data_IF_143538473636
#
_entry.id   IF_143538473636
#
_cell.length_a   1.000
_cell.length_b   1.000
_cell.length_c   1.000
_cell.angle_alpha   90.00
_cell.angle_beta   90.00
_cell.angle_gamma   90.00
#
_symmetry.space_group_name_H-M   'P 1'
#
loop_
_entity.id
_entity.type
_entity.pdbx_description
1 polymer ?
#
# COMPACT_ATOMS: atom_id res chain seq x y z
N UNK A 1 11.46 5.02 22.39
CA UNK A 1 11.96 3.59 22.19
C UNK A 1 10.77 3.36 20.79
N UNK A 2 9.39 3.76 21.44
CA UNK A 2 8.49 2.98 20.42
C UNK A 2 8.15 3.94 18.94
N UNK A 3 8.74 5.34 18.90
CA UNK A 3 9.07 5.91 18.34
C UNK A 3 9.85 5.73 17.17
N UNK A 4 11.47 5.31 17.28
CA UNK A 4 12.31 4.58 16.77
C UNK A 4 12.63 3.80 16.18
N UNK A 5 11.45 2.35 16.52
CA UNK A 5 10.91 1.52 16.20
C UNK A 5 9.96 1.70 14.95
N UNK A 6 8.93 2.46 14.97
CA UNK A 6 8.05 3.11 14.48
C UNK A 6 8.76 3.93 13.09
N UNK A 7 9.21 5.13 13.09
CA UNK A 7 10.20 5.72 12.31
C UNK A 7 11.18 4.56 11.45
N UNK A 8 11.53 3.96 12.01
CA UNK A 8 13.00 2.90 11.49
C UNK A 8 11.93 1.83 10.85
N UNK A 9 10.66 0.99 10.82
CA UNK A 9 9.67 0.78 9.94
C UNK A 9 9.20 1.45 9.07
N UNK A 10 9.08 2.51 9.09
CA UNK A 10 8.69 3.56 8.18
C UNK A 10 9.47 3.73 6.63
N UNK A 11 10.79 4.08 7.46
CA UNK A 11 12.02 3.94 6.54
C UNK A 11 12.50 3.05 5.53
N UNK A 12 11.91 1.73 6.87
CA UNK A 12 12.10 0.46 5.44
C UNK A 12 11.19 0.25 4.84
N UNK A 13 9.90 0.48 5.22
CA UNK A 13 8.59 0.81 4.18
C UNK A 13 8.71 1.57 2.95
N UNK A 14 9.52 2.81 3.10
CA UNK A 14 9.83 4.00 1.95
C UNK A 14 11.04 3.71 1.06
N UNK A 15 11.77 2.32 1.28
CA UNK A 15 12.96 2.05 0.11
C UNK A 15 11.90 1.58 -0.76
N UNK A 16 13.12 1.84 -2.05
CA UNK A 16 12.70 1.16 -3.08
C UNK A 16 13.18 -0.46 -3.32
N UNK A 17 12.33 -1.45 -3.94
CA UNK A 17 12.99 -2.80 -4.20
C UNK A 17 12.70 -3.00 -5.80
N UNK A 18 13.33 -4.24 -6.19
CA UNK A 18 12.90 -4.07 -7.40
C UNK A 18 12.31 -6.03 -7.57
N UNK A 19 11.14 -6.13 -8.16
CA UNK A 19 10.90 -7.25 -8.44
C UNK A 19 10.37 -8.31 -9.41
N UNK A 20 10.52 -9.08 -10.54
CA UNK A 20 10.36 -9.62 -11.72
C UNK A 20 8.97 -10.32 -11.53
N UNK A 21 7.87 -9.64 -11.96
CA UNK A 21 6.23 -10.21 -12.03
C UNK A 21 5.90 -10.62 -13.96
N UNK A 22 5.26 -11.54 -13.82
CA UNK A 22 4.80 -12.46 -14.93
C UNK A 22 3.16 -11.81 -15.06
N UNK A 23 3.79 -11.17 -15.73
CA UNK A 23 2.17 -10.17 -16.70
C UNK A 23 1.30 -11.14 -17.24
N UNK A 24 -0.32 -11.02 -17.29
CA UNK A 24 -1.02 -11.89 -17.94
C UNK A 24 -1.08 -11.56 -19.19
N UNK A 25 -0.12 -10.70 -19.75
CA UNK A 25 -0.13 -10.86 -21.38
C UNK A 25 1.26 -11.77 -21.83
N UNK A 26 1.54 -12.75 -20.79
CA UNK A 26 3.25 -13.30 -20.78
C UNK A 26 4.42 -12.88 -21.03
N UNK A 27 4.21 -11.22 -20.20
CA UNK A 27 5.64 -11.06 -20.32
C UNK A 27 5.98 -10.81 -18.81
N UNK A 28 7.25 -11.18 -18.87
CA UNK A 28 8.28 -10.84 -17.40
C UNK A 28 8.58 -9.39 -17.63
N UNK A 29 8.28 -8.50 -16.89
CA UNK A 29 8.68 -7.24 -16.59
C UNK A 29 9.49 -7.19 -14.74
N UNK A 30 10.11 -6.01 -14.96
CA UNK A 30 11.25 -5.78 -13.83
C UNK A 30 10.66 -4.32 -13.46
N UNK A 31 9.93 -4.16 -12.24
CA UNK A 31 9.62 -3.57 -11.65
C UNK A 31 9.88 -2.63 -10.27
N UNK A 32 10.38 -1.54 -10.47
CA UNK A 32 11.10 -1.46 -9.19
C UNK A 32 9.98 0.06 -8.55
N UNK A 33 9.84 -0.17 -7.18
CA UNK A 33 8.68 0.55 -6.15
C UNK A 33 8.51 0.31 -4.88
N UNK A 34 8.31 1.47 -4.54
CA UNK A 34 8.38 0.80 -2.45
C UNK A 34 8.10 -0.47 -2.28
N UNK A 35 8.94 -1.04 -1.08
CA UNK A 35 8.31 -1.76 -0.44
C UNK A 35 7.02 -2.19 0.74
N UNK A 36 6.53 -0.88 0.65
CA UNK A 36 5.42 -0.91 1.06
C UNK A 36 4.29 -1.58 -0.03
N UNK A 37 4.57 -0.56 -1.69
CA UNK A 37 3.49 -1.02 -2.44
C UNK A 37 3.71 -2.63 -2.92
N UNK A 38 4.74 -3.00 -2.79
CA UNK A 38 5.09 -4.70 -2.41
C UNK A 38 4.00 -5.44 -1.70
N UNK A 39 3.93 -4.91 -0.23
CA UNK A 39 3.38 -5.71 0.59
C UNK A 39 1.68 -5.31 0.45
N UNK A 40 1.54 -4.40 -0.06
CA UNK A 40 0.22 -4.52 -0.80
C UNK A 40 -0.32 -5.31 -1.54
N UNK A 41 1.12 -5.16 -3.08
CA UNK A 41 0.40 -6.46 -3.85
C UNK A 41 0.74 -8.13 -3.47
N UNK A 42 0.91 -8.17 -2.37
CA UNK A 42 1.74 -10.10 -1.50
C UNK A 42 0.07 -10.00 -0.99
N UNK A 43 -0.55 -8.67 -0.23
CA UNK A 43 -1.44 -9.06 0.11
C UNK A 43 -3.01 -9.09 -0.25
N UNK A 44 -2.87 -8.43 -1.74
CA UNK A 44 -4.45 -8.52 -2.41
C UNK A 44 -4.04 -10.36 -3.17
N UNK A 45 -2.87 -10.55 -3.15
CA UNK A 45 -3.43 -12.51 -3.34
C UNK A 45 -3.36 -13.15 -2.06
N UNK A 46 -3.53 -12.67 -0.94
CA UNK A 46 -3.81 -13.51 0.04
C UNK A 46 -5.16 -13.23 0.93
N UNK A 47 -6.22 -12.31 0.39
CA UNK A 47 -7.16 -11.61 0.88
C UNK A 47 -8.17 -12.67 0.10
N UNK A 48 -8.80 -13.28 0.89
CA UNK A 48 -10.08 -13.65 0.03
C UNK A 48 -11.46 -13.68 -0.66
N UNK A 49 -11.27 -12.02 -0.35
CA UNK A 49 -12.08 -10.92 -0.63
C UNK A 49 -11.78 -9.68 -1.69
N UNK A 50 -10.52 -10.05 -1.50
CA UNK A 50 -9.34 -8.91 -2.66
C UNK A 50 -9.52 -9.17 -3.92
N UNK A 51 -9.20 -8.22 -4.55
CA UNK A 51 -8.95 -8.29 -6.00
C UNK A 51 -7.79 -9.08 -6.19
N UNK A 52 -7.75 -10.46 -6.70
CA UNK A 52 -7.00 -11.39 -7.10
C UNK A 52 -5.82 -10.67 -7.80
N UNK A 53 -4.28 -11.08 -7.73
CA UNK A 53 -3.21 -10.73 -7.95
C UNK A 53 -2.92 -10.46 -10.20
N UNK A 54 -4.23 -11.52 -11.03
CA UNK A 54 -4.04 -11.44 -11.95
C UNK A 54 -5.16 -10.30 -12.16
N UNK A 55 -6.40 -10.02 -11.61
CA UNK A 55 -7.28 -9.06 -11.82
C UNK A 55 -6.39 -7.46 -12.38
N UNK A 56 -5.71 -7.91 -10.69
CA UNK A 56 -4.66 -6.42 -10.64
C UNK A 56 -3.80 -5.95 -11.62
N UNK A 57 -2.94 -7.11 -12.05
CA UNK A 57 -1.92 -6.84 -13.44
C UNK A 57 -2.39 -6.64 -14.93
N UNK A 58 -4.39 -6.88 -15.04
CA UNK A 58 -4.35 -6.53 -16.25
C UNK A 58 -5.25 -5.28 -15.70
N UNK A 59 -5.86 -4.60 -14.73
CA UNK A 59 -5.71 -3.20 -14.64
C UNK A 59 -4.35 -2.56 -15.18
N UNK A 60 -3.53 -3.08 -14.33
CA UNK A 60 -1.79 -1.77 -14.59
C UNK A 60 -1.71 -2.20 -15.97
N UNK A 61 -1.58 -2.98 -16.76
CA UNK A 61 -1.64 -3.42 -18.33
C UNK A 61 -2.82 -1.93 -18.77
N UNK A 62 -3.85 -1.91 -18.41
CA UNK A 62 -5.23 -1.02 -18.83
C UNK A 62 -4.89 0.23 -18.63
N UNK A 63 -4.61 0.15 -17.46
CA UNK A 63 -4.17 2.08 -17.24
C UNK A 63 -2.61 2.55 -17.52
N UNK A 64 -1.92 1.82 -17.91
CA UNK A 64 -0.70 1.80 -19.02
C UNK A 64 -0.46 2.59 -19.53
N UNK A 65 -1.38 1.77 -20.88
CA UNK A 65 -2.29 1.96 -21.94
C UNK A 65 -2.85 3.28 -22.21
N UNK A 66 -4.20 3.56 -21.59
CA UNK A 66 -4.97 4.68 -21.14
C UNK A 66 -4.40 5.61 -20.66
N UNK A 67 -3.03 5.86 -19.57
CA UNK A 67 -2.44 7.19 -19.32
C UNK A 67 -1.59 7.37 -20.05
N UNK A 68 -0.69 6.71 -20.95
CA UNK A 68 0.31 6.33 -21.77
C UNK A 68 1.28 6.54 -20.46
N UNK A 69 1.33 5.65 -19.49
CA UNK A 69 2.60 5.75 -18.28
C UNK A 69 3.40 4.62 -18.57
N UNK A 70 4.07 4.41 -17.74
CA UNK A 70 5.24 2.96 -17.78
C UNK A 70 4.47 2.30 -16.80
N UNK A 71 4.62 0.77 -16.90
CA UNK A 71 3.79 -0.45 -16.21
C UNK A 71 3.89 -0.16 -14.94
N UNK A 72 5.44 0.49 -14.81
CA UNK A 72 5.93 0.45 -13.15
C UNK A 72 5.22 1.98 -12.45
N UNK A 73 4.69 2.39 -13.14
CA UNK A 73 4.14 4.08 -12.58
C UNK A 73 2.92 2.85 -12.40
N UNK A 74 1.98 2.91 -13.54
CA UNK A 74 0.52 2.53 -13.38
C UNK A 74 0.34 1.59 -12.38
N UNK A 75 1.50 0.59 -11.69
CA UNK A 75 1.51 -0.80 -10.67
C UNK A 75 1.65 0.20 -9.40
N UNK A 76 2.40 1.16 -9.38
CA UNK A 76 2.06 2.11 -8.02
C UNK A 76 0.70 2.82 -7.75
N UNK A 77 0.20 3.43 -8.66
CA UNK A 77 -1.19 3.80 -9.12
C UNK A 77 -2.32 3.00 -8.79
N UNK A 78 -2.22 1.57 -9.59
CA UNK A 78 -3.41 0.55 -9.39
C UNK A 78 -3.55 0.24 -7.72
N UNK A 79 -2.28 -0.08 -7.24
CA UNK A 79 -1.96 -0.75 -5.93
C UNK A 79 -2.81 0.76 -5.18
N UNK A 80 -2.25 1.87 -5.05
CA UNK A 80 -2.72 2.71 -4.10
C UNK A 80 -4.16 3.23 -4.51
N UNK A 81 -4.68 3.34 -5.50
CA UNK A 81 -6.40 3.71 -5.65
C UNK A 81 -7.22 2.21 -4.86
N UNK A 82 -6.53 1.11 -5.11
CA UNK A 82 -7.20 0.23 -4.93
C UNK A 82 -7.17 -0.21 -2.97
N UNK A 83 -6.09 -0.09 -2.48
CA UNK A 83 -6.02 0.23 -1.15
C UNK A 83 -6.73 1.25 -0.23
N UNK A 84 -6.90 2.54 -1.12
CA UNK A 84 -7.86 3.50 -0.76
C UNK A 84 -8.98 3.19 -0.64
N UNK A 85 -9.73 2.77 -1.87
CA UNK A 85 -11.07 1.90 -2.35
C UNK A 85 -11.44 1.09 -0.96
N UNK A 86 -10.64 0.26 -0.89
CA UNK A 86 -10.57 -1.13 0.19
C UNK A 86 -10.96 -0.60 1.76
N UNK A 87 -10.15 0.52 1.83
CA UNK A 87 -10.04 1.25 3.19
C UNK A 87 -11.46 1.96 3.28
N UNK A 88 -11.68 2.54 2.29
CA UNK A 88 -12.96 3.49 2.49
C UNK A 88 -13.73 2.41 2.83
N UNK A 89 -14.02 1.44 2.23
CA UNK A 89 -15.01 0.55 2.05
C UNK A 89 -14.90 -0.23 3.78
N UNK A 90 -13.56 0.22 4.67
CA UNK A 90 -13.72 -0.81 6.22
C UNK A 90 -12.87 -2.07 5.86
N UNK A 91 -12.17 -2.27 4.92
CA UNK A 91 -11.25 -3.58 4.93
C UNK A 91 -9.89 -3.01 5.12
N UNK A 92 -8.77 -3.68 6.13
CA UNK A 92 -7.71 -3.22 6.26
C UNK A 92 -6.87 -4.00 5.80
N UNK A 93 -6.44 -3.49 4.53
CA UNK A 93 -5.35 -3.68 3.54
C UNK A 93 -4.07 -3.81 4.24
N UNK A 94 -3.66 -2.61 5.26
CA UNK A 94 -2.54 -2.07 5.73
C UNK A 94 -1.90 -2.72 6.94
N UNK A 95 -2.52 -3.25 7.64
CA UNK A 95 -2.16 -4.09 9.05
C UNK A 95 -1.46 -2.63 9.62
N UNK A 96 -2.09 -1.16 9.55
CA UNK A 96 -2.19 -0.62 11.37
C UNK A 96 -2.57 -1.87 11.97
N UNK A 97 -1.11 -2.49 12.68
CA UNK A 97 -1.60 -3.45 13.96
C UNK A 97 -3.11 -2.60 14.81
N UNK A 98 -3.55 -3.32 15.29
CA UNK A 98 -4.80 -2.10 15.66
C UNK A 98 -4.50 -1.56 17.05
N UNK A 99 -3.30 -2.09 17.63
CA UNK A 99 -2.11 -1.18 18.60
C UNK A 99 -2.28 -0.05 17.94
N UNK A 100 -1.42 0.42 16.93
CA UNK A 100 -0.82 0.96 16.09
C UNK A 100 -1.97 2.38 16.09
N UNK A 101 -2.64 1.88 15.23
CA UNK A 101 -4.25 2.73 15.21
C UNK A 101 -4.78 3.46 16.38
N UNK A 102 -4.86 2.27 17.51
CA UNK A 102 -5.44 2.85 18.93
C UNK A 102 -4.32 4.05 19.12
N UNK A 103 -3.27 3.50 19.25
CA UNK A 103 -2.09 4.75 19.51
C UNK A 103 -1.90 5.63 18.86
N UNK A 104 -2.22 5.71 17.60
CA UNK A 104 -2.26 6.79 17.42
C UNK A 104 -3.32 7.63 17.26
N UNK A 105 -4.95 7.13 17.48
CA UNK A 105 -6.20 8.04 18.21
C UNK A 105 -6.00 8.00 19.32
N UNK A 106 -4.98 7.65 20.17
CA UNK A 106 -4.82 8.20 21.59
C UNK A 106 -3.73 9.40 21.96
N UNK A 107 -2.97 9.26 20.88
CA UNK A 107 -1.82 10.29 20.57
C UNK A 107 -2.48 11.82 20.47
N UNK A 108 -3.62 11.95 19.02
CA UNK A 108 -4.75 12.62 18.82
C UNK A 108 -5.36 13.20 19.92
N UNK A 109 -5.72 12.62 20.23
CA UNK A 109 -6.85 12.96 21.68
C UNK A 109 -6.14 13.44 22.83
N UNK A 110 -4.80 13.00 22.74
CA UNK A 110 -3.90 13.77 24.35
C UNK A 110 -3.32 15.28 23.72
N UNK A 111 -2.94 15.74 22.09
CA UNK A 111 -2.64 16.63 21.60
C UNK A 111 -3.56 17.59 21.62
N UNK A 112 -5.31 17.01 21.21
CA UNK A 112 -6.19 17.81 21.19
C UNK A 112 -6.46 18.35 22.75
N UNK A 113 -6.66 17.79 24.04
CA UNK A 113 -6.58 17.90 25.45
C UNK A 113 -5.25 18.90 25.65
N UNK A 114 -4.58 18.93 25.03
CA UNK A 114 -3.26 19.64 25.71
C UNK A 114 -3.20 20.73 24.73
N UNK A 115 -4.10 20.69 23.74
CA UNK A 115 -4.21 22.15 22.96
C UNK A 115 -5.17 23.28 23.35
N UNK A 116 -6.59 22.52 23.91
CA UNK A 116 -7.41 23.17 24.59
C UNK A 116 -7.53 23.37 26.24
N UNK A 117 -5.92 23.22 26.78
CA UNK A 117 -5.32 23.81 28.18
C UNK A 117 -4.69 24.68 28.26
N UNK A 118 -4.09 25.65 26.35
CA UNK A 118 -3.27 26.52 26.05
C UNK A 118 -4.99 27.95 26.04
#
# INVERSE_FOLDING_TARGET
MLDYLVSREQDEMFRTSVRDIDFPDGEIRRIETYRLVWQWYDRAGEYEFGPGKEWLLNIVLKCAVEESISVSESFGRVLNHVVKTDEAAGLDYTDDKLELLVAKQAMGRFYERKKKRL
#
